data_IF_688970457351
#
_entry.id   IF_688970457351
#
_cell.length_a   1.000
_cell.length_b   1.000
_cell.length_c   1.000
_cell.angle_alpha   90.00
_cell.angle_beta   90.00
_cell.angle_gamma   90.00
#
_symmetry.space_group_name_H-M   'P 1'
#
loop_
_entity.id
_entity.type
_entity.pdbx_description
1 polymer ?
#
# COMPACT_ATOMS: atom_id res chain seq x y z
N UNK A 1 4.81 23.33 9.54
CA UNK A 1 3.45 22.95 9.82
C UNK A 1 3.11 21.42 10.18
N UNK A 2 3.30 20.14 9.08
CA UNK A 2 3.45 19.17 9.48
C UNK A 2 4.07 18.73 10.39
N UNK A 3 5.35 18.93 10.49
CA UNK A 3 6.74 18.95 11.97
C UNK A 3 5.96 19.09 13.03
N UNK A 4 6.18 19.81 12.99
CA UNK A 4 5.33 20.69 14.70
C UNK A 4 3.49 19.85 15.07
N UNK A 5 2.53 19.34 13.97
CA UNK A 5 1.84 18.67 14.29
C UNK A 5 2.30 17.13 14.89
N UNK A 6 3.19 16.70 14.43
CA UNK A 6 3.82 15.12 14.35
C UNK A 6 4.52 15.52 15.66
N UNK A 7 5.17 15.87 15.93
CA UNK A 7 5.83 16.31 17.43
C UNK A 7 4.89 16.20 18.60
N UNK A 8 3.61 16.86 18.29
CA UNK A 8 3.07 16.47 19.16
C UNK A 8 2.13 15.24 19.74
N UNK A 9 1.78 14.28 18.32
CA UNK A 9 1.37 13.28 18.41
C UNK A 9 2.23 12.24 18.38
N UNK A 10 3.26 12.29 17.75
CA UNK A 10 4.53 10.76 17.56
C UNK A 10 4.65 10.56 19.43
N UNK A 11 4.61 11.29 20.59
CA UNK A 11 5.31 11.12 21.67
C UNK A 11 4.07 10.17 22.32
N UNK A 12 2.91 10.32 21.79
CA UNK A 12 1.41 9.45 22.47
C UNK A 12 2.34 7.80 21.73
N UNK A 13 1.73 6.99 22.77
CA UNK A 13 1.71 5.13 22.26
C UNK A 13 0.72 4.96 21.25
N UNK A 14 1.04 4.03 20.67
CA UNK A 14 -0.05 3.50 19.54
C UNK A 14 -0.91 4.53 18.62
N UNK A 15 -0.59 4.80 18.27
CA UNK A 15 -1.08 5.80 16.66
C UNK A 15 -1.07 5.69 15.39
N UNK A 16 -0.31 4.30 15.27
CA UNK A 16 -0.76 3.66 14.11
C UNK A 16 -1.45 2.12 13.89
N UNK A 17 -2.30 2.34 14.45
CA UNK A 17 -3.24 1.11 15.21
C UNK A 17 -3.63 0.29 14.56
N UNK A 18 -3.99 0.78 12.59
CA UNK A 18 -4.04 -0.42 11.83
C UNK A 18 -3.39 -1.06 11.08
N UNK A 19 -2.02 -1.11 11.99
CA UNK A 19 -0.55 -2.11 11.58
C UNK A 19 -0.63 -2.42 12.40
N UNK A 20 -0.58 -4.23 12.47
CA UNK A 20 -0.46 -4.96 13.74
C UNK A 20 0.97 -5.25 13.84
N UNK A 21 1.85 -5.56 14.93
CA UNK A 21 3.31 -5.32 15.39
C UNK A 21 4.00 -4.49 14.56
N UNK A 22 5.36 -4.87 13.78
CA UNK A 22 5.98 -3.43 12.91
C UNK A 22 6.68 -2.68 14.11
N UNK A 23 6.73 -2.90 14.92
CA UNK A 23 7.27 -1.20 16.14
C UNK A 23 8.57 -1.09 15.64
N UNK A 24 9.57 -1.51 15.15
CA UNK A 24 10.69 -1.01 14.64
C UNK A 24 10.77 -0.01 13.33
N UNK A 25 9.58 -0.77 12.29
CA UNK A 25 9.08 0.03 11.23
C UNK A 25 8.58 1.36 11.29
N UNK A 26 7.20 1.75 12.71
CA UNK A 26 6.75 2.16 13.07
C UNK A 26 7.46 3.73 13.85
N UNK A 27 8.52 3.53 14.60
CA UNK A 27 9.72 3.83 14.82
C UNK A 27 10.57 4.45 14.12
N UNK A 28 10.96 3.55 12.50
CA UNK A 28 11.55 4.25 11.94
C UNK A 28 11.16 5.46 11.17
N UNK A 29 9.63 5.06 10.62
CA UNK A 29 8.66 5.92 10.41
C UNK A 29 8.84 7.25 11.10
N UNK A 30 8.09 7.24 12.07
CA UNK A 30 7.82 8.15 13.20
C UNK A 30 8.86 9.06 12.71
N UNK A 31 10.57 8.81 13.21
CA UNK A 31 11.80 9.16 13.04
C UNK A 31 12.27 10.28 11.86
N UNK A 32 11.63 9.26 10.17
CA UNK A 32 11.86 10.13 9.26
C UNK A 32 10.96 11.55 9.37
N UNK A 33 9.82 10.94 9.54
CA UNK A 33 8.36 11.91 9.42
C UNK A 33 8.93 12.85 10.12
N UNK A 34 9.17 13.26 11.44
CA UNK A 34 9.91 14.09 12.37
C UNK A 34 11.28 15.14 11.98
N UNK A 35 11.46 14.67 10.69
CA UNK A 35 12.61 15.43 10.14
C UNK A 35 12.24 15.90 8.81
N UNK A 36 11.20 15.62 7.95
CA UNK A 36 10.41 15.93 6.99
C UNK A 36 10.66 14.93 5.53
N UNK A 37 11.34 13.93 6.50
CA UNK A 37 11.92 13.23 4.92
C UNK A 37 11.36 12.17 4.46
N UNK A 38 11.02 12.05 3.04
CA UNK A 38 10.63 11.12 2.25
C UNK A 38 11.14 9.82 2.63
N UNK A 39 9.74 8.75 2.45
CA UNK A 39 10.32 7.38 3.11
C UNK A 39 10.05 6.13 1.68
N UNK A 40 10.65 5.82 1.26
CA UNK A 40 10.73 4.48 0.37
C UNK A 40 10.61 3.29 1.51
N UNK A 41 9.23 2.13 1.26
CA UNK A 41 8.80 1.39 2.08
C UNK A 41 9.30 0.04 1.19
N UNK A 42 10.24 -0.60 1.52
CA UNK A 42 10.64 -1.90 0.41
C UNK A 42 10.45 -3.41 1.23
N UNK A 43 9.72 -4.32 0.45
CA UNK A 43 8.87 -5.37 0.98
C UNK A 43 8.28 -6.17 0.09
N UNK A 44 7.27 -7.46 0.53
CA UNK A 44 7.09 -8.31 -0.68
C UNK A 44 5.80 -8.02 -0.38
N UNK A 45 4.85 -8.27 -1.32
CA UNK A 45 3.44 -7.57 -1.65
C UNK A 45 2.32 -8.13 -0.44
N UNK A 46 1.80 -7.18 0.14
CA UNK A 46 0.50 -7.93 0.94
C UNK A 46 0.66 -7.83 2.18
N UNK A 47 1.47 -7.02 2.87
CA UNK A 47 2.21 -7.08 3.96
C UNK A 47 1.69 -5.69 5.00
N UNK A 48 1.01 -4.89 4.05
CA UNK A 48 0.35 -3.50 4.67
C UNK A 48 0.89 -2.46 4.88
N UNK A 49 2.02 -2.81 3.42
CA UNK A 49 2.27 -0.96 3.32
C UNK A 49 1.81 0.21 2.65
N UNK A 50 0.52 -0.17 1.95
CA UNK A 50 -0.35 1.12 1.76
C UNK A 50 -1.34 1.31 2.69
N UNK A 51 -1.72 0.52 4.05
CA UNK A 51 -2.02 0.73 5.04
C UNK A 51 -1.36 1.46 6.05
N UNK A 52 -0.05 1.32 6.07
CA UNK A 52 0.96 1.90 6.91
C UNK A 52 0.89 3.63 6.27
N UNK A 53 0.77 3.89 4.80
CA UNK A 53 0.82 5.28 4.34
C UNK A 53 -0.71 6.04 4.54
N UNK A 54 -1.67 5.42 4.38
CA UNK A 54 -2.84 5.39 5.18
C UNK A 54 -3.22 5.88 6.28
N UNK A 55 -2.23 5.00 6.96
CA UNK A 55 -2.21 5.77 8.39
C UNK A 55 -1.72 6.92 8.75
N UNK A 56 -1.07 7.11 8.31
CA UNK A 56 -0.41 8.52 8.52
C UNK A 56 -1.06 9.89 7.55
N UNK A 57 -1.37 9.90 6.89
CA UNK A 57 -2.96 10.45 6.08
C UNK A 57 -4.31 10.95 7.01
N UNK A 58 -4.63 9.71 8.10
CA UNK A 58 -5.57 9.56 9.09
C UNK A 58 -4.89 10.72 10.37
N UNK A 59 -3.55 10.69 10.60
CA UNK A 59 -2.57 11.46 11.16
C UNK A 59 -2.91 12.81 11.45
N UNK A 60 -2.91 13.40 9.66
CA UNK A 60 -2.93 14.66 9.49
C UNK A 60 -3.78 15.87 10.06
N UNK A 61 -4.03 16.91 10.62
CA UNK A 61 -4.69 17.56 11.07
C UNK A 61 -5.77 17.90 9.91
N UNK A 62 -6.74 18.57 10.14
CA UNK A 62 -8.08 19.33 8.88
C UNK A 62 -7.25 20.11 8.56
N UNK A 63 -7.46 20.69 7.44
CA UNK A 63 -6.90 22.11 7.02
C UNK A 63 -7.80 22.40 6.68
N UNK A 64 -7.99 24.30 6.53
CA UNK A 64 -8.77 25.09 5.96
C UNK A 64 -8.42 25.71 4.25
N UNK A 65 -8.89 25.17 2.99
CA UNK A 65 -8.61 25.20 1.81
C UNK A 65 -9.97 26.04 1.06
N UNK A 66 -9.33 26.77 0.10
CA UNK A 66 -10.01 26.84 -1.09
C UNK A 66 -10.58 25.97 -1.37
N UNK A 67 -11.97 25.82 -2.00
CA UNK A 67 -12.67 24.99 -2.68
C UNK A 67 -12.57 25.13 -4.53
N UNK A 68 -11.24 24.65 -4.87
CA UNK A 68 -10.41 24.76 -6.30
C UNK A 68 -9.48 23.52 -6.12
N UNK A 69 -9.26 22.97 -7.35
CA UNK A 69 -8.56 21.80 -8.03
C UNK A 69 -7.28 21.86 -7.30
N UNK A 70 -6.73 23.18 -6.98
CA UNK A 70 -5.19 22.96 -6.15
C UNK A 70 -5.14 22.85 -4.90
N UNK A 71 -6.33 22.69 -4.14
CA UNK A 71 -6.49 23.00 -2.51
C UNK A 71 -5.72 24.17 -2.17
N UNK A 72 -5.53 25.24 -2.96
CA UNK A 72 -4.84 26.35 -2.26
C UNK A 72 -5.61 26.53 -0.96
N UNK A 73 -3.77 27.15 -0.55
CA UNK A 73 -4.49 27.58 1.15
C UNK A 73 -4.61 29.18 0.68
N UNK A 74 -6.24 29.48 1.90
CA UNK A 74 -7.09 30.45 1.38
C UNK A 74 -5.53 32.00 1.78
N UNK A 75 -4.77 31.80 2.31
CA UNK A 75 -3.90 32.90 2.46
C UNK A 75 -2.43 33.43 1.47
N UNK A 76 -2.16 31.81 0.71
CA UNK A 76 -1.22 32.03 -0.35
C UNK A 76 -1.42 31.14 -1.63
N UNK A 77 -2.71 32.08 -1.95
CA UNK A 77 -3.45 31.15 -3.50
C UNK A 77 -2.43 31.24 -4.83
N UNK A 78 -2.27 29.74 -5.14
CA UNK A 78 -1.21 29.55 -6.23
C UNK A 78 -2.09 29.49 -7.52
N UNK A 79 -3.40 29.19 -7.63
CA UNK A 79 -3.86 28.89 -8.91
C UNK A 79 -4.42 30.52 -9.43
N UNK A 80 -4.92 30.16 -10.77
CA UNK A 80 -5.60 31.15 -11.62
C UNK A 80 -6.97 32.12 -10.75
N UNK A 81 -7.68 30.55 -10.77
CA UNK A 81 -8.84 31.67 -9.93
C UNK A 81 -8.67 31.82 -8.50
N UNK A 82 -7.93 31.77 -7.54
CA UNK A 82 -7.96 31.90 -6.10
C UNK A 82 -7.11 33.29 -6.05
N UNK A 83 -6.31 33.50 -7.09
CA UNK A 83 -5.65 34.96 -7.31
C UNK A 83 -6.41 36.21 -8.14
N UNK A 84 -7.53 35.94 -8.39
CA UNK A 84 -7.99 36.98 -9.49
C UNK A 84 -9.80 36.62 -8.76
N UNK A 85 -9.81 35.70 -7.89
CA UNK A 85 -11.19 35.84 -6.94
C UNK A 85 -11.52 35.09 -5.64
N UNK A 86 -12.19 35.34 -4.50
CA UNK A 86 -12.34 35.27 -3.56
C UNK A 86 -13.19 33.84 -3.67
N UNK A 87 -12.14 32.55 -3.32
CA UNK A 87 -13.16 31.31 -3.32
C UNK A 87 -13.98 30.67 -1.71
N UNK A 88 -15.10 29.82 -2.28
CA UNK A 88 -15.56 29.24 -0.91
C UNK A 88 -13.97 28.77 -0.25
N UNK A 89 -14.49 28.28 0.92
CA UNK A 89 -13.29 28.15 1.93
C UNK A 89 -13.78 26.56 2.42
N UNK A 90 -13.26 25.42 2.59
CA UNK A 90 -13.60 23.89 2.72
C UNK A 90 -12.35 23.57 3.83
N UNK A 91 -13.11 22.71 4.27
CA UNK A 91 -12.18 21.82 5.54
C UNK A 91 -11.97 20.71 4.98
N UNK A 92 -10.96 20.17 4.70
CA UNK A 92 -10.43 18.94 4.42
C UNK A 92 -9.70 17.51 5.10
N UNK A 93 -9.60 16.85 5.78
CA UNK A 93 -8.95 15.78 6.22
C UNK A 93 -8.16 15.17 5.63
N UNK A 94 -6.86 14.69 6.54
CA UNK A 94 -6.15 14.10 5.87
C UNK A 94 -6.15 12.64 5.30
N UNK A 95 -7.70 12.37 4.98
CA UNK A 95 -7.79 11.00 4.52
C UNK A 95 -8.18 11.37 2.46
N UNK A 96 -8.68 12.85 2.80
CA UNK A 96 -9.04 13.08 1.58
C UNK A 96 -7.61 13.95 1.04
N UNK A 97 -6.63 13.99 1.46
CA UNK A 97 -5.39 14.44 0.89
C UNK A 97 -4.74 13.51 0.84
N UNK A 98 -4.81 12.13 1.00
CA UNK A 98 -3.89 10.81 0.65
C UNK A 98 -4.34 10.62 -1.18
N UNK A 99 -3.20 11.07 -1.84
CA UNK A 99 -3.63 10.68 -3.56
C UNK A 99 -2.42 9.11 -3.51
N UNK A 100 -3.03 8.45 -3.89
CA UNK A 100 -2.22 7.25 -4.63
C UNK A 100 -2.19 7.02 -5.96
N UNK A 101 -0.58 6.58 -6.38
CA UNK A 101 -0.30 6.82 -7.53
C UNK A 101 0.09 5.30 -7.61
N UNK A 102 -0.29 4.48 -8.88
CA UNK A 102 0.16 3.38 -9.29
C UNK A 102 0.90 3.40 -10.11
N UNK A 103 2.67 2.35 -9.68
CA UNK A 103 3.45 2.67 -10.70
C UNK A 103 2.73 1.77 -12.11
N UNK A 104 3.32 2.38 -12.97
CA UNK A 104 3.19 1.44 -14.47
C UNK A 104 4.32 2.34 -15.47
N UNK A 105 4.70 1.45 -16.48
CA UNK A 105 5.13 1.85 -17.54
C UNK A 105 4.42 2.36 -18.40
N UNK A 106 3.32 2.79 -18.59
CA UNK A 106 2.56 3.78 -19.23
C UNK A 106 2.20 5.00 -18.29
N UNK A 107 2.58 5.02 -17.29
CA UNK A 107 2.67 6.50 -16.59
C UNK A 107 3.19 7.57 -17.08
N UNK A 108 3.10 8.70 -17.15
CA UNK A 108 3.23 9.89 -18.09
C UNK A 108 3.76 11.25 -16.79
N UNK A 109 4.85 12.22 -17.10
CA UNK A 109 4.34 13.20 -16.03
C UNK A 109 3.18 14.02 -16.00
N UNK A 110 2.37 14.36 -17.10
CA UNK A 110 1.18 14.89 -17.39
C UNK A 110 0.06 14.10 -16.40
N UNK A 111 0.31 13.08 -15.91
CA UNK A 111 -0.64 12.26 -14.87
C UNK A 111 -0.26 13.06 -13.67
N UNK A 112 1.32 13.40 -13.69
CA UNK A 112 1.60 13.71 -11.99
C UNK A 112 1.17 14.85 -12.03
N UNK A 113 1.93 15.95 -13.18
CA UNK A 113 2.06 17.49 -12.84
C UNK A 113 0.14 17.96 -13.35
N UNK A 114 0.02 17.14 -14.19
CA UNK A 114 -1.38 17.91 -15.20
C UNK A 114 -0.74 18.11 -16.45
N UNK A 115 -2.27 18.57 -17.19
CA UNK A 115 -1.77 18.92 -18.76
C UNK A 115 -2.63 19.77 -19.12
N UNK A 116 -2.37 20.30 -20.19
CA UNK A 116 -3.22 21.38 -20.87
C UNK A 116 -4.46 20.63 -21.43
N UNK A 117 -5.37 21.68 -20.57
CA UNK A 117 -7.16 21.05 -21.24
C UNK A 117 -7.08 21.81 -22.21
N UNK A 118 -7.71 20.59 -23.31
CA UNK A 118 -7.41 21.07 -25.28
C UNK A 118 -8.84 22.31 -25.23
N UNK A 119 -10.33 21.70 -24.44
CA UNK A 119 -11.08 22.95 -24.58
C UNK A 119 -10.91 24.24 -23.83
N UNK A 120 -10.76 24.39 -22.86
CA UNK A 120 -10.14 25.49 -21.99
C UNK A 120 -9.09 26.22 -22.96
N UNK A 121 -8.11 25.94 -23.39
CA UNK A 121 -6.79 25.88 -24.55
C UNK A 121 -7.60 27.15 -26.03
N UNK A 122 -8.87 26.53 -26.14
CA UNK A 122 -9.65 27.12 -27.23
C UNK A 122 -10.27 28.47 -27.02
N UNK A 123 -10.18 28.12 -25.52
CA UNK A 123 -11.08 29.08 -24.88
C UNK A 123 -10.15 30.46 -24.24
N UNK A 124 -9.60 30.40 -23.95
CA UNK A 124 -8.04 31.11 -22.93
C UNK A 124 -7.05 31.01 -23.29
N UNK A 125 -6.97 30.48 -24.69
CA UNK A 125 -5.23 30.69 -25.66
C UNK A 125 -4.48 29.28 -24.39
N UNK A 126 -3.60 28.49 -25.99
CA UNK A 126 -2.83 27.20 -24.88
C UNK A 126 -1.83 28.07 -24.46
N UNK A 127 -1.38 29.20 -24.04
CA UNK A 127 -0.45 29.24 -22.92
C UNK A 127 -0.75 30.23 -21.56
N UNK A 128 -2.70 30.25 -22.11
CA UNK A 128 -2.94 30.52 -20.40
C UNK A 128 -3.40 29.25 -19.51
N UNK A 129 -2.70 30.09 -18.50
CA UNK A 129 -2.43 29.07 -16.92
C UNK A 129 -4.11 28.81 -16.68
N UNK A 130 -5.27 29.19 -17.10
CA UNK A 130 -6.74 28.64 -17.13
C UNK A 130 -6.70 27.53 -17.88
N UNK A 131 -6.18 27.37 -18.81
CA UNK A 131 -5.81 25.99 -19.32
C UNK A 131 -5.43 24.74 -19.11
N UNK A 132 -4.21 24.92 -18.07
CA UNK A 132 -3.74 23.93 -17.47
C UNK A 132 -5.07 23.12 -16.36
N UNK A 133 -4.79 22.01 -16.50
CA UNK A 133 -5.40 21.04 -15.32
C UNK A 133 -4.05 20.42 -14.52
N UNK A 134 -4.33 20.81 -13.04
CA UNK A 134 -3.57 20.19 -11.99
C UNK A 134 -3.58 18.67 -11.66
N UNK A 135 -2.46 18.19 -11.97
CA UNK A 135 -2.15 16.29 -11.79
C UNK A 135 -2.48 16.28 -9.91
N UNK A 136 -1.95 14.69 -10.27
CA UNK A 136 -2.05 14.38 -8.58
C UNK A 136 -1.39 14.60 -7.60
N UNK A 137 -0.14 15.54 -8.20
CA UNK A 137 0.75 16.32 -7.06
C UNK A 137 0.23 17.48 -6.23
N UNK A 138 -0.69 17.93 -7.21
CA UNK A 138 -0.89 19.58 -6.49
C UNK A 138 -2.15 18.77 -5.33
N UNK A 139 -2.64 17.64 -6.05
CA UNK A 139 -4.11 17.04 -5.14
C UNK A 139 -3.82 16.52 -4.24
N UNK A 140 -1.73 16.11 -3.76
CA UNK A 140 -1.64 15.57 -2.77
C UNK A 140 -0.94 17.05 -1.45
N UNK A 141 -1.07 17.84 -2.07
CA UNK A 141 -0.19 19.33 -1.30
C UNK A 141 -0.92 19.32 0.17
N UNK A 142 -0.20 19.59 1.13
CA UNK A 142 -0.14 19.64 2.45
C UNK A 142 -1.30 17.84 2.79
N UNK A 143 -0.64 16.94 2.08
CA UNK A 143 -1.33 15.49 2.40
C UNK A 143 0.02 14.15 2.50
N UNK A 144 -0.55 13.23 1.52
CA UNK A 144 0.25 12.31 1.41
C UNK A 144 0.44 11.99 -0.08
N UNK A 145 1.77 12.08 -0.91
CA UNK A 145 1.55 11.52 -1.56
C UNK A 145 1.84 9.75 -2.10
N UNK A 146 1.02 9.08 -1.98
CA UNK A 146 1.47 7.39 -1.75
C UNK A 146 1.81 6.86 -3.23
N UNK A 147 2.96 6.42 -3.72
CA UNK A 147 3.31 5.84 -4.61
C UNK A 147 3.70 4.70 -4.71
N UNK A 148 2.50 3.78 -5.14
CA UNK A 148 2.92 2.33 -4.88
C UNK A 148 3.35 1.53 -6.44
N UNK A 149 4.69 0.85 -6.09
CA UNK A 149 5.68 -0.04 -7.01
C UNK A 149 6.44 1.56 -7.63
N UNK A 150 7.08 2.02 -7.23
CA UNK A 150 7.56 3.20 -7.89
C UNK A 150 8.68 2.67 -8.72
N UNK A 151 9.14 1.67 -8.67
CA UNK A 151 9.91 0.95 -9.38
C UNK A 151 9.68 0.40 -10.49
N UNK A 152 8.36 0.61 -11.11
CA UNK A 152 7.82 0.25 -12.38
C UNK A 152 7.48 1.86 -13.14
N UNK A 153 7.97 2.89 -12.41
CA UNK A 153 7.72 3.92 -13.15
C UNK A 153 9.01 4.16 -13.91
N UNK A 154 8.66 4.65 -15.53
CA UNK A 154 9.71 5.02 -16.29
C UNK A 154 10.75 6.29 -15.92
N UNK A 155 12.08 5.98 -15.92
CA UNK A 155 13.24 6.75 -15.66
C UNK A 155 12.70 8.48 -16.01
N UNK A 156 12.58 8.65 -16.84
CA UNK A 156 11.71 10.47 -17.16
C UNK A 156 10.70 10.66 -16.17
N UNK A 157 10.01 9.81 -15.55
CA UNK A 157 8.99 9.71 -14.87
C UNK A 157 9.90 10.14 -13.30
N UNK A 158 10.80 9.32 -12.92
CA UNK A 158 11.86 9.25 -11.62
C UNK A 158 12.33 10.55 -11.83
N UNK A 159 12.99 11.18 -12.96
CA UNK A 159 13.09 12.32 -12.87
C UNK A 159 12.50 13.77 -12.70
N UNK A 160 11.12 13.42 -13.00
CA UNK A 160 10.36 14.87 -13.06
C UNK A 160 9.91 14.51 -11.53
N UNK A 161 9.95 13.43 -10.70
CA UNK A 161 9.56 13.56 -9.56
C UNK A 161 10.69 13.98 -8.24
N UNK A 162 12.14 13.62 -8.60
CA UNK A 162 13.37 14.74 -8.16
C UNK A 162 13.24 15.79 -7.94
N UNK A 163 12.87 16.60 -8.89
CA UNK A 163 12.06 18.29 -8.70
C UNK A 163 11.24 18.50 -7.49
N UNK A 164 10.18 18.00 -7.54
CA UNK A 164 9.04 18.14 -6.86
C UNK A 164 9.49 17.10 -5.04
N UNK A 165 10.20 16.81 -5.03
CA UNK A 165 10.86 15.71 -3.81
C UNK A 165 12.30 16.98 -3.17
N UNK A 166 12.82 17.26 -4.39
CA UNK A 166 14.15 18.37 -3.52
C UNK A 166 14.14 19.22 -3.72
N UNK A 167 13.47 20.26 -4.65
CA UNK A 167 13.01 21.57 -4.79
C UNK A 167 11.82 22.32 -4.09
N UNK A 168 10.67 21.40 -3.99
CA UNK A 168 9.31 21.58 -3.50
C UNK A 168 8.58 22.28 -4.28
N UNK A 169 9.43 22.63 -5.57
CA UNK A 169 8.45 22.90 -6.46
C UNK A 169 8.39 21.76 -7.76
N UNK A 170 7.24 22.04 -8.40
CA UNK A 170 7.19 21.65 -10.24
C UNK A 170 6.96 22.60 -10.89
N UNK A 171 7.98 23.01 -12.13
CA UNK A 171 8.11 23.82 -13.15
C UNK A 171 6.98 23.32 -14.16
N UNK A 172 5.81 23.92 -14.54
CA UNK A 172 5.67 23.79 -15.71
C UNK A 172 5.64 24.01 -17.11
N UNK A 173 6.48 23.39 -17.73
CA UNK A 173 7.51 23.53 -18.99
C UNK A 173 7.00 24.82 -20.33
N UNK A 174 5.43 24.39 -20.25
CA UNK A 174 5.11 24.99 -21.08
C UNK A 174 4.56 26.59 -20.70
N UNK A 175 4.73 26.92 -19.51
CA UNK A 175 3.89 28.32 -18.40
C UNK A 175 5.55 28.76 -17.95
N UNK A 176 5.92 28.45 -17.85
CA UNK A 176 7.66 28.91 -16.86
C UNK A 176 7.41 29.59 -15.60
N UNK A 177 6.31 28.43 -14.76
CA UNK A 177 5.58 29.12 -13.39
C UNK A 177 5.84 27.57 -12.72
N UNK A 178 6.79 27.96 -11.73
CA UNK A 178 7.11 27.35 -10.36
C UNK A 178 5.77 27.19 -9.20
N UNK A 179 5.02 26.03 -9.30
CA UNK A 179 4.65 25.61 -8.37
C UNK A 179 4.98 25.29 -7.08
N UNK A 180 4.91 25.82 -5.91
CA UNK A 180 5.40 25.29 -4.42
C UNK A 180 4.40 23.73 -4.25
N UNK A 181 4.89 22.82 -3.82
CA UNK A 181 4.47 21.74 -3.68
C UNK A 181 4.95 21.08 -1.71
N UNK A 182 3.92 20.79 -1.70
CA UNK A 182 4.31 20.39 0.01
C UNK A 182 3.50 19.00 0.37
N UNK A 183 4.18 18.14 0.34
CA UNK A 183 3.66 16.49 0.64
C UNK A 183 4.45 15.99 0.82
N UNK A 184 4.37 15.00 2.60
CA UNK A 184 4.59 13.87 2.72
C UNK A 184 5.15 12.95 1.21
N UNK A 185 5.88 12.21 0.99
CA UNK A 185 5.98 10.92 0.07
C UNK A 185 6.28 10.23 0.86
N UNK A 186 5.42 8.72 0.39
CA UNK A 186 5.85 7.44 0.78
C UNK A 186 5.61 6.66 -0.53
N UNK A 187 6.76 6.13 -1.13
CA UNK A 187 6.71 5.21 -2.31
C UNK A 187 6.88 3.77 -1.55
N UNK A 188 6.82 2.87 -2.32
CA UNK A 188 6.46 1.50 -2.15
C UNK A 188 7.60 1.08 -3.52
N UNK A 189 8.04 -0.21 -3.14
CA UNK A 189 8.83 -0.95 -3.82
C UNK A 189 8.81 -2.83 -3.79
N UNK A 190 8.33 -3.23 -4.22
CA UNK A 190 8.55 -4.94 -4.45
C UNK A 190 10.10 -5.55 -5.36
N UNK A 191 10.94 -5.48 -3.85
CA UNK A 191 12.18 -6.11 -4.20
C UNK A 191 12.05 -7.76 -5.14
N UNK A 192 11.20 -8.55 -4.81
CA UNK A 192 11.27 -9.44 -5.94
C UNK A 192 10.55 -9.89 -7.19
N UNK A 193 10.38 -8.14 -7.60
CA UNK A 193 9.56 -7.70 -9.01
C UNK A 193 10.79 -8.05 -10.29
N UNK A 194 10.76 -8.69 -10.68
CA UNK A 194 11.83 -8.95 -11.72
C UNK A 194 11.54 -7.85 -13.20
N UNK A 195 10.44 -7.73 -13.09
CA UNK A 195 9.72 -6.59 -14.43
C UNK A 195 10.04 -5.42 -14.06
N UNK A 196 10.65 -4.74 -13.08
CA UNK A 196 10.49 -3.05 -12.45
C UNK A 196 12.14 -2.78 -13.50
N UNK A 197 12.29 -1.93 -13.70
CA UNK A 197 13.29 -0.80 -13.41
C UNK A 197 14.13 -0.79 -12.47
N UNK A 198 15.27 -0.07 -12.07
CA UNK A 198 15.93 -0.26 -11.45
C UNK A 198 15.92 1.33 -11.04
N UNK A 199 15.35 2.11 -9.78
CA UNK A 199 15.20 3.02 -9.35
C UNK A 199 17.09 3.61 -9.38
N UNK A 200 16.77 4.85 -10.10
CA UNK A 200 18.02 5.56 -10.14
C UNK A 200 18.76 5.81 -8.87
N UNK A 201 20.03 5.79 -8.57
CA UNK A 201 20.82 5.95 -7.57
C UNK A 201 20.22 7.41 -6.86
N UNK A 202 20.11 8.75 -7.33
CA UNK A 202 20.11 9.77 -6.92
C UNK A 202 18.64 10.06 -6.84
N UNK A 203 17.78 9.04 -7.51
CA UNK A 203 16.21 9.14 -6.68
C UNK A 203 16.15 8.51 -5.34
N UNK A 204 16.99 7.16 -4.89
CA UNK A 204 17.44 6.46 -4.22
C UNK A 204 17.72 7.20 -2.92
N UNK A 205 18.71 8.16 -3.11
CA UNK A 205 19.11 9.03 -2.05
C UNK A 205 19.17 9.87 -1.37
N UNK A 206 17.76 10.67 -2.25
CA UNK A 206 16.34 11.01 -1.66
C UNK A 206 15.21 11.18 -0.33
N UNK A 207 15.55 9.38 -0.46
CA UNK A 207 14.68 8.47 0.38
C UNK A 207 15.56 8.14 2.11
N UNK A 208 14.32 8.22 3.00
CA UNK A 208 15.03 7.35 3.83
C UNK A 208 14.12 5.64 3.48
N UNK A 209 15.43 5.20 3.88
CA UNK A 209 14.58 3.41 3.35
C UNK A 209 13.84 2.95 4.43
N UNK A 210 13.08 2.01 4.24
CA UNK A 210 12.39 1.19 5.51
C UNK A 210 11.97 -0.03 5.10
N UNK A 211 12.51 -0.79 5.42
CA UNK A 211 12.44 -2.39 4.93
C UNK A 211 11.28 -2.85 5.86
N UNK A 212 10.17 -3.39 5.66
CA UNK A 212 9.23 -4.07 5.67
C UNK A 212 8.83 -5.57 5.52
N UNK A 213 8.92 -6.79 6.86
CA UNK A 213 8.62 -7.88 5.92
C UNK A 213 7.60 -8.65 6.49
N UNK A 214 7.39 -9.74 6.51
CA UNK A 214 6.12 -10.68 7.02
C UNK A 214 6.23 -10.34 8.66
N UNK A 215 4.48 -10.87 8.95
CA UNK A 215 4.39 -10.74 10.49
C UNK A 215 5.37 -11.31 11.04
N UNK A 216 5.82 -10.80 12.45
CA UNK A 216 7.31 -11.54 13.58
C UNK A 216 6.47 -12.79 13.75
N UNK A 217 5.26 -12.67 13.92
CA UNK A 217 4.85 -14.07 15.10
C UNK A 217 3.30 -14.86 14.44
N UNK A 218 3.00 -15.75 14.57
CA UNK A 218 1.91 -15.90 14.46
C UNK A 218 0.73 -15.28 14.77
N UNK A 219 0.60 -15.32 15.97
CA UNK A 219 -0.66 -14.18 16.80
C UNK A 219 -0.95 -13.30 15.95
N UNK A 220 0.30 -12.32 15.69
CA UNK A 220 -0.02 -10.77 15.32
C UNK A 220 -0.52 -10.86 13.50
N UNK A 221 -0.08 -12.15 13.16
CA UNK A 221 -0.80 -12.70 11.09
C UNK A 221 -2.44 -13.33 12.10
N UNK A 222 -2.61 -13.80 12.87
CA UNK A 222 -4.13 -13.98 13.11
C UNK A 222 -4.90 -13.18 13.36
N UNK A 223 -4.05 -12.02 14.04
CA UNK A 223 -4.86 -10.47 14.58
C UNK A 223 -5.16 -9.80 13.46
N UNK A 224 -4.21 -10.20 12.06
CA UNK A 224 -4.55 -9.30 10.66
C UNK A 224 -5.66 -9.74 9.95
N UNK A 225 -5.51 -11.52 10.18
CA UNK A 225 -6.61 -11.87 9.12
C UNK A 225 -7.74 -11.58 9.58
N UNK A 226 -8.17 -11.89 11.37
CA UNK A 226 -9.63 -11.35 11.94
C UNK A 226 -9.96 -9.97 11.68
N UNK A 227 -9.00 -9.39 11.94
CA UNK A 227 -9.33 -7.75 11.38
C UNK A 227 -9.60 -7.33 10.07
N UNK A 228 -9.17 -7.99 8.79
CA UNK A 228 -8.74 -7.63 7.82
C UNK A 228 -9.84 -8.61 6.89
N UNK A 229 -9.98 -9.68 7.60
CA UNK A 229 -10.79 -10.54 6.52
C UNK A 229 -12.69 -10.69 6.70
N UNK A 230 -12.80 -11.09 5.95
CA UNK A 230 -14.47 -10.85 5.84
C UNK A 230 -15.18 -11.61 6.60
N UNK A 231 -15.89 -11.70 7.69
CA UNK A 231 -16.57 -12.77 8.32
C UNK A 231 -18.16 -12.49 8.16
N UNK A 232 -18.54 -14.16 7.77
CA UNK A 232 -19.16 -14.75 7.20
C UNK A 232 -20.46 -15.81 8.65
N UNK A 233 -19.23 -16.50 8.59
CA UNK A 233 -19.81 -17.91 9.51
C UNK A 233 -18.66 -18.08 10.31
N UNK A 234 -18.77 -18.77 11.70
CA UNK A 234 -18.37 -19.08 12.84
C UNK A 234 -16.51 -19.50 12.44
N UNK A 235 -15.75 -19.15 12.81
CA UNK A 235 -13.96 -19.98 12.23
C UNK A 235 -13.71 -20.10 13.35
N UNK A 236 -13.51 -21.48 14.20
CA UNK A 236 -12.50 -21.87 14.99
C UNK A 236 -11.65 -21.32 15.12
N UNK A 237 -10.65 -20.80 16.44
CA UNK A 237 -9.54 -20.43 16.95
C UNK A 237 -8.78 -21.20 16.07
N UNK A 238 -8.92 -22.46 16.45
CA UNK A 238 -7.54 -23.93 16.05
C UNK A 238 -7.41 -23.65 14.65
N UNK A 239 -8.76 -24.20 13.94
CA UNK A 239 -8.50 -23.69 12.46
C UNK A 239 -7.74 -22.87 12.01
N UNK A 240 -8.07 -21.55 12.45
CA UNK A 240 -7.62 -19.98 12.25
C UNK A 240 -6.15 -20.20 12.24
N UNK A 241 -5.79 -20.53 13.58
CA UNK A 241 -4.02 -21.07 13.77
C UNK A 241 -4.04 -21.75 12.83
N UNK A 242 -4.08 -22.85 12.60
CA UNK A 242 -3.39 -23.89 11.60
C UNK A 242 -3.47 -23.51 10.68
N UNK A 243 -4.56 -22.99 9.91
CA UNK A 243 -4.74 -22.25 8.41
C UNK A 243 -3.60 -21.18 8.12
N UNK A 244 -3.36 -20.21 9.14
CA UNK A 244 -1.98 -19.10 9.35
C UNK A 244 -0.60 -19.93 9.47
N UNK A 245 -0.52 -20.64 10.36
CA UNK A 245 0.69 -21.60 10.75
C UNK A 245 0.82 -22.41 8.91
N UNK A 246 0.19 -23.30 8.47
CA UNK A 246 0.72 -23.13 7.39
C UNK A 246 1.01 -22.67 6.46
N UNK A 247 0.45 -21.42 5.93
CA UNK A 247 0.52 -20.54 5.28
C UNK A 247 2.20 -19.98 5.37
N UNK A 248 2.55 -19.97 6.82
CA UNK A 248 3.75 -19.47 7.46
C UNK A 248 5.24 -20.71 7.27
N UNK A 249 4.65 -21.29 6.80
CA UNK A 249 5.41 -23.04 7.03
C UNK A 249 5.47 -22.94 5.26
N UNK A 250 4.84 -22.73 4.52
CA UNK A 250 5.09 -23.02 2.89
C UNK A 250 6.15 -21.27 2.81
N UNK A 251 5.85 -20.53 3.68
CA UNK A 251 6.99 -19.36 3.59
C UNK A 251 8.54 -19.73 3.64
N UNK A 252 8.70 -20.82 5.06
CA UNK A 252 10.09 -21.66 5.28
C UNK A 252 10.36 -22.46 3.87
N UNK A 253 10.17 -22.87 3.14
CA UNK A 253 10.35 -22.99 2.05
C UNK A 253 11.46 -23.33 1.45
N UNK A 254 12.10 -23.80 0.76
CA UNK A 254 13.50 -23.57 0.12
C UNK A 254 13.45 -23.96 -0.85
N UNK A 255 12.52 -24.54 -1.64
CA UNK A 255 11.80 -24.67 -2.78
C UNK A 255 10.99 -23.74 -3.18
N UNK A 256 10.40 -22.78 -2.87
CA UNK A 256 9.87 -21.63 -3.30
C UNK A 256 10.56 -20.54 -3.85
N UNK A 257 10.31 -19.80 -4.62
CA UNK A 257 10.89 -18.40 -5.69
C UNK A 257 10.13 -17.43 -4.86
N UNK A 258 8.73 -17.59 -5.03
CA UNK A 258 7.63 -16.49 -4.51
C UNK A 258 6.79 -17.46 -3.10
N UNK A 259 7.23 -16.33 -2.27
CA UNK A 259 5.99 -16.70 -1.25
C UNK A 259 5.14 -16.00 -1.01
N UNK A 260 3.93 -16.90 -0.15
CA UNK A 260 2.71 -16.58 -0.63
C UNK A 260 2.51 -15.47 1.00
N UNK A 261 2.21 -14.53 0.62
CA UNK A 261 1.58 -12.87 1.12
C UNK A 261 0.80 -13.20 2.63
N UNK A 262 0.78 -12.46 3.04
CA UNK A 262 -0.70 -12.46 3.78
C UNK A 262 -1.88 -12.82 3.82
N UNK A 263 -2.29 -11.83 2.38
CA UNK A 263 -3.16 -12.00 1.21
C UNK A 263 -3.55 -13.50 1.42
N UNK A 264 -2.50 -14.79 1.75
CA UNK A 264 -2.59 -16.18 1.55
C UNK A 264 -3.63 -16.84 2.69
N UNK A 265 -3.62 -15.98 3.85
CA UNK A 265 -4.05 -16.44 5.04
C UNK A 265 -5.11 -15.22 5.16
N UNK A 266 -5.59 -14.55 4.92
CA UNK A 266 -7.25 -13.89 4.78
C UNK A 266 -7.77 -14.58 3.71
N UNK A 267 -7.31 -14.64 2.93
CA UNK A 267 -8.11 -15.46 1.42
C UNK A 267 -8.34 -16.95 1.92
N UNK A 268 -7.90 -17.53 2.55
CA UNK A 268 -8.05 -19.15 3.26
C UNK A 268 -9.22 -18.39 4.20
N UNK A 269 -8.88 -17.70 5.01
CA UNK A 269 -9.77 -17.53 6.07
C UNK A 269 -11.95 -16.97 5.23
N UNK A 270 -11.61 -16.58 4.33
CA UNK A 270 -12.86 -15.99 3.70
C UNK A 270 -13.42 -16.59 3.05
N UNK A 271 -12.54 -17.69 2.03
CA UNK A 271 -12.84 -18.92 1.54
C UNK A 271 -13.51 -19.79 2.03
N UNK A 272 -12.79 -20.58 2.98
CA UNK A 272 -13.22 -21.69 4.34
C UNK A 272 -14.48 -21.15 4.71
N UNK A 273 -14.92 -19.95 4.72
CA UNK A 273 -16.06 -19.57 5.84
C UNK A 273 -17.23 -19.48 4.61
N UNK A 274 -16.48 -19.28 3.48
CA UNK A 274 -18.16 -19.68 2.10
C UNK A 274 -18.48 -20.78 1.35
N UNK A 275 -17.22 -21.40 1.79
CA UNK A 275 -17.43 -23.26 1.94
C UNK A 275 -18.40 -23.99 2.52
N UNK A 276 -17.92 -23.46 3.76
CA UNK A 276 -18.87 -23.41 5.29
C UNK A 276 -20.40 -22.96 4.88
N UNK A 277 -20.49 -21.92 4.40
CA UNK A 277 -21.93 -21.00 4.37
C UNK A 277 -22.91 -22.07 3.34
N UNK A 278 -21.89 -22.22 1.74
CA UNK A 278 -22.65 -22.69 0.91
C UNK A 278 -22.80 -24.22 1.10
N UNK A 279 -22.52 -24.73 2.22
CA UNK A 279 -22.98 -26.26 2.55
C UNK A 279 -24.20 -26.10 3.83
N UNK A 280 -24.68 -25.03 3.98
CA UNK A 280 -25.30 -24.79 5.01
C UNK A 280 -25.09 -24.99 6.30
N UNK A 281 -23.69 -24.81 6.49
CA UNK A 281 -22.81 -24.79 7.98
C UNK A 281 -23.21 -23.52 8.87
N UNK A 282 -23.11 -23.54 9.88
CA UNK A 282 -22.64 -22.47 10.60
C UNK A 282 -21.04 -21.84 10.81
N UNK A 283 -20.54 -22.96 11.27
CA UNK A 283 -19.11 -23.15 11.40
C UNK A 283 -18.06 -23.43 10.34
N UNK A 284 -16.97 -23.14 10.43
CA UNK A 284 -15.81 -23.49 9.23
C UNK A 284 -15.40 -24.93 10.11
N UNK A 285 -15.47 -26.23 9.28
CA UNK A 285 -14.56 -27.31 9.17
C UNK A 285 -13.47 -27.50 8.53
N UNK A 286 -11.99 -28.66 9.10
CA UNK A 286 -11.53 -28.73 8.14
C UNK A 286 -10.96 -28.41 6.36
N UNK A 287 -11.98 -29.54 6.37
CA UNK A 287 -12.39 -30.16 4.90
C UNK A 287 -13.02 -28.70 4.26
N UNK A 288 -13.04 -27.80 4.82
CA UNK A 288 -13.82 -26.76 4.13
C UNK A 288 -12.17 -25.29 3.72
N UNK A 289 -11.62 -25.59 4.45
CA UNK A 289 -10.31 -25.19 4.62
C UNK A 289 -9.34 -25.98 3.27
N UNK A 290 -9.45 -27.49 3.12
CA UNK A 290 -8.90 -28.17 2.24
C UNK A 290 -9.25 -27.63 0.93
N UNK A 291 -10.56 -27.33 0.98
CA UNK A 291 -11.53 -27.11 -0.66
C UNK A 291 -10.93 -26.02 -1.05
N UNK A 292 -10.18 -25.02 -0.37
CA UNK A 292 -9.96 -23.59 -1.03
C UNK A 292 -8.32 -22.87 -0.68
N UNK A 293 -7.98 -24.71 -0.21
CA UNK A 293 -6.09 -24.22 -0.38
C UNK A 293 -5.80 -24.06 -1.73
N UNK A 294 -6.19 -24.75 -2.59
CA UNK A 294 -5.08 -25.12 -3.96
C UNK A 294 -5.43 -23.43 -4.73
N UNK A 295 -7.12 -23.15 -4.55
CA UNK A 295 -7.50 -22.09 -5.65
C UNK A 295 -6.97 -20.57 -4.91
N UNK A 296 -6.44 -20.88 -3.34
CA UNK A 296 -5.74 -20.07 -2.77
C UNK A 296 -4.38 -19.36 -2.96
N UNK A 297 -4.10 -20.56 -2.90
CA UNK A 297 -2.48 -20.61 -2.41
C UNK A 297 -1.96 -20.82 -4.07
N UNK A 298 -2.69 -21.70 -4.79
CA UNK A 298 -1.28 -21.98 -6.28
C UNK A 298 -0.44 -20.91 -6.66
N UNK A 299 -2.00 -19.72 -7.38
CA UNK A 299 -1.26 -18.91 -8.22
C UNK A 299 0.02 -17.59 -7.10
N UNK A 300 -0.50 -17.67 -6.00
CA UNK A 300 0.34 -16.92 -4.96
C UNK A 300 1.90 -17.17 -4.94
N UNK A 301 1.94 -18.48 -5.14
CA UNK A 301 3.38 -19.00 -4.86
C UNK A 301 4.06 -19.03 -6.33
N UNK A 302 5.14 -19.30 -6.60
CA UNK A 302 6.29 -19.37 -7.57
C UNK A 302 7.11 -20.59 -7.18
N UNK A 303 7.66 -22.31 -7.60
CA UNK A 303 8.57 -22.65 -7.42
C UNK A 303 9.98 -22.37 -8.12
N UNK A 304 10.95 -22.78 -7.57
CA UNK A 304 12.03 -22.16 -8.10
C UNK A 304 12.69 -23.19 -9.75
N UNK A 305 13.10 -22.81 -10.35
CA UNK A 305 13.63 -23.82 -11.56
C UNK A 305 13.41 -24.91 -11.60
N UNK A 306 14.56 -25.43 -10.75
CA UNK A 306 14.94 -26.88 -10.35
C UNK A 306 13.29 -27.91 -9.81
N UNK A 307 12.78 -27.33 -9.09
CA UNK A 307 11.79 -27.90 -8.75
C UNK A 307 10.24 -27.97 -9.86
N UNK A 308 10.09 -26.94 -10.21
CA UNK A 308 9.48 -26.79 -11.22
C UNK A 308 8.83 -27.74 -12.10
N UNK A 309 10.26 -28.06 -13.02
CA UNK A 309 10.31 -29.07 -13.79
C UNK A 309 9.53 -30.39 -12.83
N UNK A 310 9.44 -30.50 -12.16
CA UNK A 310 9.50 -32.27 -11.10
C UNK A 310 7.92 -31.98 -10.54
N UNK A 311 7.36 -31.34 -10.40
CA UNK A 311 6.03 -30.84 -9.80
C UNK A 311 5.10 -29.72 -10.72
N UNK A 312 3.71 -29.97 -10.35
CA UNK A 312 3.33 -28.50 -10.70
C UNK A 312 2.86 -27.63 -9.23
N UNK A 313 2.84 -26.29 -8.82
CA UNK A 313 2.38 -25.74 -7.56
C UNK A 313 1.21 -26.51 -7.11
N UNK A 314 0.59 -27.26 -7.72
CA UNK A 314 -1.11 -27.74 -7.01
C UNK A 314 0.14 -29.58 -6.47
N UNK A 315 0.81 -29.84 -6.80
CA UNK A 315 1.24 -31.03 -6.38
C UNK A 315 1.92 -31.02 -5.50
N UNK A 316 2.68 -29.01 -5.28
CA UNK A 316 4.40 -29.14 -4.37
C UNK A 316 2.68 -28.84 -2.82
N UNK A 317 1.84 -28.02 -2.78
CA UNK A 317 1.09 -27.75 -2.05
C UNK A 317 0.53 -29.02 -1.59
N UNK A 318 0.13 -30.00 -2.00
CA UNK A 318 -0.80 -31.22 -1.46
C UNK A 318 0.05 -31.98 -1.12
N UNK A 319 0.85 -31.88 -1.53
CA UNK A 319 2.35 -32.78 -0.96
C UNK A 319 2.91 -32.08 0.52
N UNK A 320 2.65 -30.51 0.57
CA UNK A 320 3.20 -30.34 1.62
C UNK A 320 1.77 -30.11 2.80
N UNK A 321 0.56 -30.39 2.50
CA UNK A 321 -0.33 -30.31 3.37
C UNK A 321 -0.25 -31.60 4.00
N UNK A 322 -0.34 -32.73 3.17
CA UNK A 322 -0.18 -33.72 3.87
C UNK A 322 1.40 -34.16 4.92
N UNK A 323 2.52 -33.49 4.52
CA UNK A 323 3.03 -33.29 5.69
C UNK A 323 2.54 -32.79 7.18
N UNK A 324 2.08 -31.48 6.66
CA UNK A 324 1.76 -30.47 7.59
C UNK A 324 0.73 -31.46 8.67
N UNK A 325 -0.36 -32.42 7.93
CA UNK A 325 -0.70 -33.06 8.66
C UNK A 325 -0.68 -34.32 9.17
N UNK A 326 0.83 -34.18 8.21
CA UNK A 326 1.02 -35.99 9.54
C UNK A 326 1.68 -35.55 10.72
N UNK A 327 2.28 -34.43 10.70
CA UNK A 327 2.69 -33.65 11.83
C UNK A 327 1.62 -32.79 12.81
N UNK A 328 0.22 -32.81 12.51
CA UNK A 328 -0.73 -32.04 13.26
C UNK A 328 -1.64 -33.35 13.44
N UNK A 329 -2.05 -34.56 13.76
CA UNK A 329 -2.89 -35.74 13.20
C UNK A 329 -4.52 -35.62 14.76
N UNK A 330 -4.14 -34.16 15.27
CA UNK A 330 -5.16 -33.88 15.57
C UNK A 330 -6.14 -32.87 14.97
N UNK A 331 -5.68 -32.70 13.27
CA UNK A 331 -6.53 -31.97 12.19
C UNK A 331 -7.58 -32.76 12.06
N UNK A 332 -6.91 -33.91 11.90
CA UNK A 332 -7.65 -35.52 10.69
C UNK A 332 -8.47 -36.02 11.89
N UNK A 333 -8.59 -35.94 13.08
CA UNK A 333 -9.51 -36.86 14.14
C UNK A 333 -10.59 -35.44 14.24
N UNK A 334 -11.78 -36.63 13.64
CA UNK A 334 -13.14 -35.82 13.41
C UNK A 334 -13.33 -34.90 14.76
N UNK A 335 -13.84 -33.96 14.85
CA UNK A 335 -14.50 -33.10 16.23
C UNK A 335 -15.57 -33.78 16.75
N UNK A 336 -15.09 -34.73 17.58
CA UNK A 336 -15.90 -36.29 18.53
C UNK A 336 -15.65 -35.09 19.48
N UNK A 337 -17.32 -34.55 20.42
CA UNK A 337 -17.38 -33.84 21.32
C UNK A 337 -16.79 -33.97 22.57
N UNK A 338 -16.59 -32.77 22.99
CA UNK A 338 -16.46 -32.58 24.53
C UNK A 338 -17.57 -31.50 24.98
#
# INVERSE_FOLDING_TARGET
>A
MLTEHFKKIFLKEDILTDILGQEKIKEQLKSALLMDRHVLVIGPPGIGKTTLAKNIAKLLPEVEVNDCAYHCDPNDPMCPECKSKKQNKKKISGEERFVRIQGSPDLTAEDLIGDIDPIKALKFGPLSLEAFTPGKIFKANNGVLFFDELNRCPEKLQNALLQALQERYVTIGSYDVDFKTNFIFIGTMNPEDRSAEQLSEVLLDRFDVIYMDYPDSLEIEQNIVLNSGKKLVEFPDKLLMLSVLFVRLLRESKDLEKLPSVRASIGLYERAQSNSYLKNKNQVEFKDIEDAIISVIAHRIKLKPSVQYLQSPTDFIQKELEKFLAEHPELTEKGGGL
#
